data_IF_120254511687
#
_entry.id   IF_120254511687
#
_cell.length_a   1.000
_cell.length_b   1.000
_cell.length_c   1.000
_cell.angle_alpha   90.00
_cell.angle_beta   90.00
_cell.angle_gamma   90.00
#
_symmetry.space_group_name_H-M   'P 1'
#
loop_
_entity.id
_entity.type
_entity.pdbx_description
1 polymer ?
#
# COMPACT_ATOMS: atom_id res chain seq x y z
N UNK A 1 -19.27 -17.37 36.00
CA UNK A 1 -17.97 -18.16 36.53
C UNK A 1 -17.33 -18.49 35.41
N UNK A 2 -15.72 -18.24 35.47
CA UNK A 2 -14.98 -18.30 34.55
C UNK A 2 -14.51 -17.58 33.21
N UNK A 3 -14.57 -16.27 33.59
CA UNK A 3 -13.92 -15.27 32.36
C UNK A 3 -12.44 -14.35 33.10
N UNK A 4 -11.74 -15.71 33.03
CA UNK A 4 -10.27 -15.60 33.27
C UNK A 4 -9.59 -16.99 33.45
N UNK A 5 -9.16 -17.29 31.97
CA UNK A 5 -8.52 -18.49 31.52
C UNK A 5 -7.50 -17.60 30.53
N UNK A 6 -6.70 -17.47 31.62
CA UNK A 6 -5.14 -17.06 31.20
C UNK A 6 -4.56 -17.14 29.63
N UNK A 7 -4.76 -15.74 29.22
CA UNK A 7 -3.31 -15.46 28.01
C UNK A 7 -2.06 -14.94 29.08
N UNK A 8 -1.86 -16.84 29.89
CA UNK A 8 -0.29 -16.33 30.50
C UNK A 8 0.50 -16.26 29.49
N UNK A 9 0.85 -15.28 28.89
CA UNK A 9 2.20 -15.28 28.14
C UNK A 9 3.73 -15.62 29.02
N UNK A 10 4.77 -16.20 27.85
CA UNK A 10 5.26 -17.16 28.56
C UNK A 10 6.92 -15.57 28.89
N UNK A 11 6.79 -15.72 30.08
CA UNK A 11 7.85 -14.24 30.56
C UNK A 11 9.08 -14.34 29.76
N UNK A 12 9.79 -14.76 28.73
CA UNK A 12 10.49 -14.62 28.55
C UNK A 12 10.54 -13.96 27.07
N UNK A 13 9.01 -14.65 26.33
CA UNK A 13 8.46 -13.72 25.62
C UNK A 13 8.24 -12.54 26.12
N UNK A 14 7.35 -12.28 27.15
CA UNK A 14 7.33 -10.72 27.34
C UNK A 14 8.09 -10.14 27.08
N UNK A 15 9.65 -10.45 27.79
CA UNK A 15 10.50 -9.23 28.43
C UNK A 15 10.65 -9.01 26.58
N UNK A 16 11.24 -9.97 25.66
CA UNK A 16 11.75 -9.93 24.10
C UNK A 16 10.37 -9.16 23.74
N UNK A 17 9.18 -8.79 23.58
CA UNK A 17 7.88 -8.14 23.41
C UNK A 17 8.14 -6.43 23.37
N UNK A 18 8.63 -6.45 24.87
CA UNK A 18 8.82 -5.12 25.93
C UNK A 18 10.16 -4.56 24.84
N UNK A 19 10.99 -5.35 24.84
CA UNK A 19 12.14 -5.21 24.24
C UNK A 19 11.75 -4.39 22.60
N UNK A 20 11.01 -5.63 21.52
CA UNK A 20 10.60 -5.02 20.38
C UNK A 20 9.64 -3.46 20.33
N UNK A 21 8.35 -3.69 21.29
CA UNK A 21 8.35 -2.49 21.19
C UNK A 21 8.84 -1.24 21.66
N UNK A 22 9.87 -1.37 22.83
CA UNK A 22 11.06 -0.19 23.16
C UNK A 22 11.64 0.36 21.67
N UNK A 23 12.59 -0.78 20.75
CA UNK A 23 13.10 -0.77 19.46
C UNK A 23 12.00 -0.03 18.16
N UNK A 24 10.91 -0.58 18.12
CA UNK A 24 9.79 -0.13 17.64
C UNK A 24 9.76 1.42 17.63
N UNK A 25 9.29 1.64 18.53
CA UNK A 25 8.95 3.05 19.16
C UNK A 25 10.26 4.35 19.03
N UNK A 26 11.34 3.69 18.96
CA UNK A 26 12.43 4.28 19.04
C UNK A 26 12.82 4.24 17.48
N UNK A 27 12.76 3.39 16.67
CA UNK A 27 13.09 3.76 14.92
C UNK A 27 11.88 4.91 14.67
N UNK A 28 10.58 4.54 15.09
CA UNK A 28 9.25 5.76 14.66
C UNK A 28 9.60 7.31 15.25
N UNK A 29 10.51 7.31 16.33
CA UNK A 29 11.05 8.59 16.64
C UNK A 29 11.85 8.95 16.19
N UNK A 30 13.17 8.01 15.06
CA UNK A 30 13.91 8.43 14.82
C UNK A 30 13.32 9.30 13.64
N UNK A 31 12.30 8.30 12.70
CA UNK A 31 11.82 8.84 11.73
C UNK A 31 11.57 10.56 11.79
N UNK A 32 11.01 10.99 12.66
CA UNK A 32 10.13 11.66 13.44
C UNK A 32 11.02 12.97 13.46
N UNK A 33 12.41 12.69 14.18
CA UNK A 33 12.98 13.67 14.14
C UNK A 33 14.13 14.10 12.93
N UNK A 34 13.80 13.30 11.66
CA UNK A 34 14.26 13.66 9.98
C UNK A 34 13.29 14.21 9.65
N UNK A 35 12.17 14.77 10.18
CA UNK A 35 10.90 14.93 9.57
C UNK A 35 11.21 15.97 8.59
N UNK A 36 12.06 17.09 9.15
CA UNK A 36 12.68 18.38 8.52
C UNK A 36 12.94 17.84 7.06
N UNK A 37 13.81 17.08 6.98
CA UNK A 37 14.98 16.80 6.13
C UNK A 37 14.44 15.73 4.85
N UNK A 38 13.18 15.26 5.08
CA UNK A 38 11.90 14.59 5.05
C UNK A 38 10.93 15.92 3.85
N UNK A 39 10.81 16.42 4.65
CA UNK A 39 9.94 17.77 4.33
C UNK A 39 10.39 18.30 2.86
N UNK A 40 11.85 18.86 3.49
CA UNK A 40 12.89 19.43 2.83
C UNK A 40 13.22 18.86 0.88
N UNK A 41 13.09 17.78 0.74
CA UNK A 41 13.10 16.83 -0.45
C UNK A 41 11.99 16.82 -0.99
N UNK A 42 10.47 16.48 0.32
CA UNK A 42 9.35 16.52 -0.88
C UNK A 42 9.40 18.14 -1.00
N UNK A 43 9.68 18.91 -0.23
CA UNK A 43 9.51 20.75 -1.21
C UNK A 43 10.02 20.65 -2.32
N UNK A 44 11.36 20.21 -2.19
CA UNK A 44 12.06 20.70 -3.35
C UNK A 44 11.51 20.15 -4.86
N UNK A 45 10.81 18.73 -4.53
CA UNK A 45 10.33 17.76 -5.78
C UNK A 45 9.13 18.38 -6.61
N UNK A 46 8.38 19.33 -5.07
CA UNK A 46 7.24 20.16 -5.36
C UNK A 46 7.62 20.86 -6.00
N UNK A 47 8.61 21.72 -5.45
CA UNK A 47 9.13 23.45 -6.63
C UNK A 47 9.56 22.99 -7.63
N UNK A 48 10.12 21.47 -8.27
CA UNK A 48 10.63 21.59 -9.76
C UNK A 48 10.01 21.45 -10.09
N UNK A 49 8.94 20.27 -10.08
CA UNK A 49 7.39 20.27 -10.68
C UNK A 49 6.57 21.19 -10.79
N UNK A 50 6.40 21.77 -9.94
CA UNK A 50 5.43 23.65 -10.20
C UNK A 50 6.16 24.17 -11.17
N UNK A 51 7.51 24.60 -11.16
CA UNK A 51 8.00 25.30 -12.09
C UNK A 51 8.26 24.90 -13.41
N UNK A 52 8.51 23.42 -13.43
CA UNK A 52 7.71 22.75 -15.01
C UNK A 52 6.31 22.82 -14.95
N UNK A 53 5.40 22.91 -14.80
CA UNK A 53 4.03 22.88 -15.09
C UNK A 53 3.52 24.15 -15.54
N UNK A 54 4.06 25.30 -14.32
CA UNK A 54 3.91 26.71 -14.95
C UNK A 54 4.61 27.09 -16.32
N UNK A 55 5.55 26.20 -16.84
CA UNK A 55 6.30 27.07 -18.04
C UNK A 55 5.36 25.90 -19.16
N UNK A 56 4.13 25.37 -18.96
CA UNK A 56 3.51 24.76 -20.17
C UNK A 56 2.62 25.54 -20.40
N UNK A 57 3.14 25.56 -21.89
CA UNK A 57 2.36 26.67 -22.93
C UNK A 57 1.59 25.86 -23.92
N UNK A 58 0.51 26.41 -24.61
CA UNK A 58 -0.17 25.97 -25.74
C UNK A 58 -0.33 27.13 -26.50
N UNK A 59 -0.03 26.71 -28.05
CA UNK A 59 0.08 27.55 -29.81
C UNK A 59 -1.22 28.59 -29.29
N UNK A 60 -2.35 27.75 -29.15
CA UNK A 60 -3.67 28.55 -28.70
C UNK A 60 -4.23 28.06 -27.58
N UNK A 61 -4.33 29.06 -26.25
CA UNK A 61 -5.06 28.80 -24.99
C UNK A 61 -6.07 28.62 -25.19
N UNK A 62 -7.21 28.85 -26.61
CA UNK A 62 -8.17 28.19 -26.55
C UNK A 62 -8.41 26.75 -26.82
N UNK A 63 -7.47 25.99 -27.20
CA UNK A 63 -7.55 24.95 -28.20
C UNK A 63 -5.75 23.94 -27.98
N UNK A 64 -5.87 23.92 -26.49
CA UNK A 64 -4.31 23.49 -26.62
C UNK A 64 -4.78 21.57 -26.48
N UNK A 65 -3.27 21.01 -27.15
CA UNK A 65 -3.73 20.00 -27.65
C UNK A 65 -3.04 18.51 -26.22
N UNK A 66 -3.90 17.69 -26.28
CA UNK A 66 -4.08 16.48 -25.16
C UNK A 66 -2.65 15.32 -25.32
N UNK A 67 -2.21 15.33 -26.45
CA UNK A 67 -1.17 14.61 -26.75
C UNK A 67 0.08 14.35 -25.85
N UNK A 68 0.36 15.31 -25.43
CA UNK A 68 1.19 14.83 -23.87
C UNK A 68 0.70 14.17 -23.01
N UNK A 69 -0.64 14.26 -22.26
CA UNK A 69 -1.60 13.53 -21.04
C UNK A 69 -1.53 12.23 -21.93
N UNK A 70 -1.92 11.83 -23.78
CA UNK A 70 -2.28 10.96 -24.43
C UNK A 70 -0.56 9.88 -23.85
N UNK A 71 0.44 10.62 -24.83
CA UNK A 71 1.69 10.08 -24.83
C UNK A 71 2.40 9.64 -23.29
N UNK A 72 1.96 10.55 -22.19
CA UNK A 72 2.54 9.73 -20.51
C UNK A 72 1.77 8.99 -20.09
N UNK A 73 0.48 8.69 -20.29
CA UNK A 73 -0.28 7.58 -20.18
C UNK A 73 0.19 6.38 -20.83
N UNK A 74 0.45 6.32 -21.96
CA UNK A 74 0.75 5.17 -22.67
C UNK A 74 2.23 4.69 -22.62
N UNK A 75 3.00 5.58 -22.71
CA UNK A 75 4.61 4.93 -21.94
C UNK A 75 5.23 4.49 -20.51
N UNK A 76 3.63 5.41 -19.80
CA UNK A 76 4.64 5.45 -18.33
C UNK A 76 3.50 4.62 -17.32
N UNK A 77 1.87 4.76 -17.84
CA UNK A 77 1.19 4.35 -16.87
C UNK A 77 0.13 2.91 -17.65
N UNK A 78 0.24 2.61 -18.64
CA UNK A 78 -0.68 1.60 -19.37
C UNK A 78 0.14 0.34 -19.12
N UNK A 79 1.26 0.71 -19.02
CA UNK A 79 2.01 -0.95 -18.55
C UNK A 79 2.05 -1.26 -17.70
N UNK A 80 1.65 -0.27 -16.12
CA UNK A 80 0.90 -0.39 -14.84
C UNK A 80 -0.32 -1.04 -14.89
N UNK A 81 -0.89 -0.36 -15.48
CA UNK A 81 -2.58 -1.00 -16.08
C UNK A 81 -2.86 -2.70 -16.00
N UNK A 82 -2.02 -2.65 -17.48
CA UNK A 82 -1.86 -4.11 -17.64
C UNK A 82 -1.39 -5.32 -17.05
N UNK A 83 -0.46 -4.57 -16.30
CA UNK A 83 0.32 -5.36 -15.01
C UNK A 83 -0.50 -6.01 -13.72
N UNK A 84 -1.36 -4.60 -13.34
CA UNK A 84 -2.40 -5.15 -12.34
C UNK A 84 -3.50 -6.10 -13.15
N UNK A 85 -3.58 -5.46 -13.99
CA UNK A 85 -4.94 -6.41 -14.55
C UNK A 85 -4.96 -7.83 -15.21
N UNK A 86 -2.99 -8.30 -15.59
CA UNK A 86 -3.12 -9.65 -15.47
C UNK A 86 -3.02 -10.32 -13.89
N UNK A 87 -3.13 -9.80 -13.20
CA UNK A 87 -3.12 -10.16 -11.76
C UNK A 87 -4.57 -10.12 -11.06
N UNK A 88 -4.21 -11.57 -10.88
CA UNK A 88 -6.10 -11.46 -9.61
C UNK A 88 -6.24 -11.18 -8.33
N UNK A 89 -5.47 -9.81 -7.77
CA UNK A 89 -6.20 -9.28 -6.50
C UNK A 89 -6.67 -9.98 -5.77
N UNK A 90 -7.73 -10.01 -6.33
CA UNK A 90 -8.84 -10.66 -5.31
C UNK A 90 -8.86 -12.13 -4.95
N UNK A 91 -8.44 -13.01 -5.82
CA UNK A 91 -7.73 -14.16 -5.73
C UNK A 91 -6.70 -14.16 -4.50
N UNK A 92 -5.70 -13.39 -4.93
CA UNK A 92 -4.72 -13.40 -3.49
C UNK A 92 -5.18 -13.37 -2.69
N UNK A 93 -6.04 -12.14 -1.99
CA UNK A 93 -6.66 -11.54 -1.04
C UNK A 93 -7.59 -13.03 -0.54
N UNK A 94 -8.47 -13.75 -1.02
CA UNK A 94 -9.11 -15.25 -0.74
C UNK A 94 -7.74 -15.99 -0.45
N UNK A 95 -6.67 -16.57 -1.10
CA UNK A 95 -5.72 -17.03 -0.51
C UNK A 95 -5.57 -17.12 0.39
N UNK A 96 -4.73 -15.54 0.62
CA UNK A 96 -4.27 -15.32 2.48
C UNK A 96 -5.53 -15.06 3.36
N UNK A 97 -6.23 -15.34 3.11
CA UNK A 97 -8.02 -15.26 3.93
C UNK A 97 -7.86 -16.69 4.50
N UNK A 98 -7.66 -17.99 3.58
CA UNK A 98 -7.87 -19.32 3.63
C UNK A 98 -6.73 -19.41 4.71
N UNK A 99 -5.63 -19.26 4.18
CA UNK A 99 -3.74 -18.98 4.95
C UNK A 99 -4.46 -18.58 6.37
N UNK A 100 -4.79 -17.23 7.01
CA UNK A 100 -4.90 -17.28 8.10
C UNK A 100 -6.14 -18.05 8.93
N UNK A 101 -7.04 -18.67 8.16
CA UNK A 101 -8.25 -18.85 9.01
C UNK A 101 -7.68 -20.80 9.43
N UNK A 102 -6.85 -21.29 8.40
CA UNK A 102 -6.17 -22.57 8.95
C UNK A 102 -5.13 -22.37 9.34
N UNK A 103 -4.29 -21.64 9.82
CA UNK A 103 -3.12 -20.75 10.74
C UNK A 103 -4.14 -20.64 11.90
N UNK A 104 -5.40 -20.36 12.36
CA UNK A 104 -6.10 -20.07 13.26
C UNK A 104 -6.50 -21.18 14.09
N UNK A 105 -6.88 -22.16 13.37
CA UNK A 105 -7.71 -23.25 13.63
C UNK A 105 -6.04 -24.15 14.34
N UNK A 106 -5.03 -24.30 13.40
CA UNK A 106 -3.95 -25.50 14.03
C UNK A 106 -3.53 -24.47 15.58
N UNK A 107 -3.00 -23.18 15.67
CA UNK A 107 -3.14 -22.82 16.89
C UNK A 107 -3.66 -22.85 17.83
N UNK A 108 -5.55 -22.82 17.44
CA UNK A 108 -6.38 -23.34 18.76
C UNK A 108 -5.86 -24.78 19.07
N UNK A 109 -5.66 -25.84 18.60
CA UNK A 109 -5.47 -26.94 18.42
C UNK A 109 -4.07 -27.20 19.29
N UNK A 110 -2.82 -26.88 18.60
CA UNK A 110 -1.87 -26.24 19.20
C UNK A 110 -1.69 -25.87 21.22
N UNK A 111 -2.55 -24.58 21.03
CA UNK A 111 -2.52 -24.05 22.10
C UNK A 111 -3.16 -24.73 23.21
N UNK A 112 -4.32 -25.34 23.10
CA UNK A 112 -4.63 -26.80 23.76
C UNK A 112 -3.59 -27.69 24.07
N UNK A 113 -2.76 -27.90 23.49
CA UNK A 113 -1.85 -29.01 23.83
C UNK A 113 -0.90 -28.57 24.44
N UNK A 114 -0.15 -27.56 23.44
CA UNK A 114 0.94 -26.96 24.12
C UNK A 114 1.04 -25.67 24.88
N UNK A 115 -0.08 -25.18 25.52
CA UNK A 115 0.09 -23.97 26.19
C UNK A 115 0.90 -23.30 26.23
N UNK A 116 1.52 -23.16 27.08
CA UNK A 116 2.75 -21.84 27.86
C UNK A 116 4.18 -22.00 26.66
N UNK A 117 4.01 -22.79 25.97
CA UNK A 117 5.91 -22.72 25.03
C UNK A 117 5.76 -21.35 24.78
N UNK A 118 7.04 -21.40 24.51
CA UNK A 118 7.57 -20.28 23.93
C UNK A 118 7.21 -19.61 22.25
N UNK A 119 6.99 -21.10 21.66
CA UNK A 119 6.75 -20.56 20.31
C UNK A 119 4.65 -20.63 20.20
N UNK A 120 4.03 -20.41 21.14
CA UNK A 120 2.85 -20.53 20.91
C UNK A 120 2.59 -18.83 20.96
N UNK A 121 3.30 -18.52 21.52
CA UNK A 121 3.59 -16.76 21.76
C UNK A 121 4.18 -16.18 20.37
N UNK A 122 4.73 -17.12 20.20
CA UNK A 122 5.68 -16.92 18.51
C UNK A 122 4.45 -16.93 17.66
N UNK A 123 4.08 -17.70 17.33
CA UNK A 123 2.93 -18.00 16.59
C UNK A 123 1.84 -17.25 16.92
N UNK A 124 1.34 -16.95 17.99
CA UNK A 124 0.09 -15.82 17.99
C UNK A 124 0.89 -14.33 17.28
N UNK A 125 1.86 -13.53 17.69
CA UNK A 125 2.60 -13.14 17.21
C UNK A 125 2.94 -12.81 15.81
N UNK A 126 3.33 -13.73 15.34
CA UNK A 126 3.31 -14.12 13.61
C UNK A 126 1.83 -13.20 12.46
N UNK A 127 1.00 -14.44 13.53
CA UNK A 127 0.09 -14.36 13.09
C UNK A 127 -0.81 -13.10 12.93
N UNK A 128 -0.37 -12.42 13.77
CA UNK A 128 -1.21 -11.48 14.15
C UNK A 128 -0.48 -10.68 13.25
N UNK A 129 0.73 -10.32 13.13
CA UNK A 129 1.49 -9.37 12.43
C UNK A 129 0.88 -9.65 11.31
N UNK A 130 0.67 -10.92 10.37
CA UNK A 130 0.42 -11.21 9.46
C UNK A 130 -1.13 -11.02 9.12
N UNK A 131 -1.75 -10.75 10.07
CA UNK A 131 -3.51 -10.36 9.82
C UNK A 131 -3.48 -8.85 10.07
N UNK A 132 -2.20 -7.98 10.55
CA UNK A 132 -1.76 -6.32 10.51
C UNK A 132 -1.70 -6.13 8.69
N UNK A 133 -0.52 -7.17 8.11
CA UNK A 133 -0.16 -7.17 6.77
C UNK A 133 -1.29 -7.23 6.22
N UNK A 134 -2.00 -8.41 6.12
CA UNK A 134 -3.46 -8.43 5.22
C UNK A 134 -4.57 -7.27 5.29
N UNK A 135 -4.80 -7.09 6.29
CA UNK A 135 -5.66 -5.56 6.13
C UNK A 135 -5.33 -4.34 5.31
N UNK A 136 -3.90 -4.56 5.87
CA UNK A 136 -3.36 -2.91 4.57
C UNK A 136 -3.22 -3.91 3.15
N UNK A 137 -3.00 -4.81 2.88
CA UNK A 137 -3.36 -5.73 1.40
C UNK A 137 -4.40 -5.22 0.93
N UNK A 138 -5.71 -5.56 1.34
CA UNK A 138 -7.11 -5.21 1.20
C UNK A 138 -7.06 -4.19 0.90
N UNK A 139 -6.50 -3.24 2.05
CA UNK A 139 -7.27 -1.72 1.29
C UNK A 139 -6.66 -0.88 0.47
N UNK A 140 -5.16 -1.18 0.03
CA UNK A 140 -4.55 -0.72 -0.92
C UNK A 140 -5.13 -1.83 -2.44
N UNK A 141 -5.21 -2.93 -1.93
CA UNK A 141 -6.22 -3.71 -3.03
C UNK A 141 -7.31 -3.02 -3.91
N UNK A 142 -8.05 -2.30 -2.52
CA UNK A 142 -9.58 -1.66 -3.22
C UNK A 142 -9.03 -0.36 -3.90
N UNK A 143 -8.16 0.36 -3.99
CA UNK A 143 -7.68 1.55 -3.87
C UNK A 143 -7.31 0.94 -5.64
N UNK A 144 -6.60 0.06 -5.81
CA UNK A 144 -5.98 -0.44 -7.11
C UNK A 144 -6.92 -0.48 -8.32
N UNK A 145 -7.89 -1.42 -7.38
CA UNK A 145 -8.86 -2.02 -8.19
C UNK A 145 -10.20 -0.50 -8.83
N UNK A 146 -10.21 0.61 -7.70
CA UNK A 146 -11.08 1.25 -8.04
C UNK A 146 -10.33 2.90 -9.17
N UNK A 147 -8.84 2.85 -8.49
CA UNK A 147 -8.40 3.99 -9.44
C UNK A 147 -7.88 2.84 -10.98
N UNK A 148 -7.56 1.65 -11.02
CA UNK A 148 -7.52 0.88 -12.12
C UNK A 148 -9.36 1.70 -13.40
N UNK A 149 -10.20 1.54 -12.95
CA UNK A 149 -11.38 1.97 -13.54
C UNK A 149 -11.36 3.41 -13.89
N UNK A 150 -10.89 3.96 -12.67
CA UNK A 150 -11.23 5.79 -12.51
C UNK A 150 -10.87 6.13 -14.09
N UNK A 151 -8.91 5.57 -13.39
CA UNK A 151 -8.18 6.21 -14.65
C UNK A 151 -8.08 5.88 -16.13
N UNK A 152 -8.88 4.37 -16.51
CA UNK A 152 -9.46 4.13 -17.63
C UNK A 152 -10.62 4.79 -18.18
N UNK A 153 -11.62 5.16 -17.56
CA UNK A 153 -12.85 6.08 -17.69
C UNK A 153 -12.01 7.63 -17.71
N UNK A 154 -11.27 8.26 -16.55
CA UNK A 154 -11.12 9.15 -17.08
C UNK A 154 -10.19 9.73 -18.52
N UNK A 155 -9.14 8.56 -18.52
CA UNK A 155 -8.08 8.97 -19.61
C UNK A 155 -9.06 9.07 -21.34
N UNK A 156 -9.95 8.65 -21.72
CA UNK A 156 -10.84 8.61 -22.64
C UNK A 156 -11.74 9.91 -22.40
N UNK A 157 -11.97 10.50 -21.74
CA UNK A 157 -12.21 12.37 -21.50
C UNK A 157 -11.62 12.83 -22.19
N UNK A 158 -10.14 12.64 -21.69
CA UNK A 158 -8.86 13.50 -21.65
C UNK A 158 -8.56 13.54 -22.52
N UNK A 159 -8.65 12.65 -23.38
CA UNK A 159 -7.58 12.51 -24.67
C UNK A 159 -8.21 12.42 -26.43
N UNK A 160 -7.28 12.79 -27.43
CA UNK A 160 -8.08 13.06 -28.76
C UNK A 160 -8.72 14.30 -29.11
N UNK A 161 -8.74 15.05 -27.97
CA UNK A 161 -9.30 16.25 -27.93
C UNK A 161 -8.58 17.77 -27.72
N UNK A 162 -9.24 19.14 -27.54
CA UNK A 162 -8.52 20.09 -27.07
C UNK A 162 -9.39 20.60 -26.02
N UNK A 163 -8.41 21.31 -25.14
CA UNK A 163 -9.07 22.34 -23.96
C UNK A 163 -8.67 23.42 -24.07
N UNK A 164 -9.46 24.17 -23.43
CA UNK A 164 -8.94 25.88 -23.12
C UNK A 164 -7.87 25.85 -21.90
N UNK A 165 -6.96 26.19 -21.61
CA UNK A 165 -5.50 26.19 -20.95
C UNK A 165 -5.79 26.14 -19.52
N UNK A 166 -6.79 26.67 -18.89
CA UNK A 166 -6.93 26.32 -17.46
C UNK A 166 -7.92 25.14 -17.35
N UNK A 167 -9.01 24.89 -17.71
CA UNK A 167 -9.47 23.18 -17.71
C UNK A 167 -8.31 22.34 -18.12
N UNK A 168 -7.44 22.40 -19.26
CA UNK A 168 -6.39 21.29 -19.55
C UNK A 168 -5.54 20.94 -18.06
N UNK A 169 -5.14 22.50 -17.77
CA UNK A 169 -3.98 21.98 -16.13
C UNK A 169 -4.48 21.78 -15.56
N UNK A 170 -5.86 21.86 -15.06
CA UNK A 170 -7.01 21.22 -13.96
C UNK A 170 -7.19 19.49 -14.14
N UNK A 171 -7.03 18.78 -15.87
CA UNK A 171 -7.39 17.46 -15.40
C UNK A 171 -5.66 17.43 -15.28
N UNK A 172 -4.93 17.56 -15.45
CA UNK A 172 -3.32 17.53 -15.92
C UNK A 172 -3.16 17.06 -14.28
N UNK A 173 -3.92 17.84 -13.16
CA UNK A 173 -3.26 17.95 -11.79
C UNK A 173 -4.55 16.67 -11.50
N UNK A 174 -5.76 16.27 -11.93
CA UNK A 174 -6.78 15.51 -11.29
C UNK A 174 -5.98 13.94 -12.27
N UNK A 175 -5.08 14.04 -13.16
CA UNK A 175 -4.99 12.80 -14.00
C UNK A 175 -3.92 12.39 -12.99
N UNK A 176 -3.04 13.53 -12.20
CA UNK A 176 -1.45 13.17 -11.72
C UNK A 176 -1.72 12.91 -10.02
N UNK A 177 -3.18 13.24 -10.06
CA UNK A 177 -3.66 12.59 -8.33
C UNK A 177 -3.99 11.42 -8.40
N UNK A 178 -4.80 10.86 -9.33
CA UNK A 178 -5.24 9.36 -9.78
C UNK A 178 -3.84 8.36 -9.89
N UNK A 179 -3.03 8.89 -10.92
CA UNK A 179 -2.06 8.31 -11.24
C UNK A 179 -1.10 7.93 -9.50
N UNK A 180 -0.75 8.44 -8.87
CA UNK A 180 -0.09 8.82 -7.98
C UNK A 180 -0.44 8.22 -6.62
N UNK A 181 -1.95 7.94 -6.55
CA UNK A 181 -2.42 7.17 -5.59
C UNK A 181 -2.36 5.74 -6.10
N UNK A 182 -2.44 5.19 -7.25
CA UNK A 182 -2.74 3.72 -8.05
C UNK A 182 -0.87 3.49 -7.68
N UNK A 183 -0.20 4.22 -8.24
CA UNK A 183 1.07 3.88 -8.56
C UNK A 183 1.28 3.76 -6.87
N UNK A 184 1.58 4.71 -5.53
CA UNK A 184 1.56 4.19 -4.27
C UNK A 184 1.22 3.06 -3.72
N UNK A 185 0.16 2.61 -4.02
CA UNK A 185 -1.07 1.85 -3.49
C UNK A 185 -0.43 0.26 -4.16
N UNK A 186 -0.22 0.61 -5.30
CA UNK A 186 0.44 -1.08 -5.99
C UNK A 186 1.67 -1.13 -5.32
N UNK A 187 2.66 -0.43 -5.45
CA UNK A 187 4.48 -0.47 -5.07
C UNK A 187 3.85 -1.53 -3.46
N UNK A 188 3.41 -0.26 -2.78
CA UNK A 188 2.97 -1.08 -1.05
C UNK A 188 2.36 -2.42 -1.15
N UNK A 189 1.45 -2.33 -2.28
CA UNK A 189 0.94 -4.24 -1.88
C UNK A 189 1.52 -5.08 -2.30
N UNK A 190 2.97 -5.14 -3.22
CA UNK A 190 3.63 -6.02 -3.36
C UNK A 190 4.73 -6.00 -2.79
N UNK A 191 4.84 -4.84 -1.93
CA UNK A 191 5.96 -4.85 -0.78
C UNK A 191 5.51 -5.89 0.91
N UNK A 192 3.86 -5.26 0.69
CA UNK A 192 3.26 -6.12 1.72
C UNK A 192 2.99 -7.63 1.47
N UNK A 193 2.41 -7.73 0.19
CA UNK A 193 2.49 -8.94 -0.39
C UNK A 193 3.53 -10.34 -0.23
N UNK A 194 5.04 -9.87 0.11
CA UNK A 194 6.00 -10.28 -0.23
C UNK A 194 6.74 -10.50 1.27
N UNK A 195 6.09 -9.82 2.41
CA UNK A 195 6.30 -9.64 3.82
C UNK A 195 5.39 -10.64 4.13
N UNK A 196 4.33 -11.04 3.78
CA UNK A 196 3.21 -11.78 4.17
C UNK A 196 3.82 -12.83 3.79
N UNK A 197 3.67 -13.40 2.94
CA UNK A 197 4.35 -14.78 2.15
C UNK A 197 6.19 -15.00 3.20
N UNK A 198 6.79 -13.60 3.42
CA UNK A 198 7.56 -14.08 3.91
C UNK A 198 7.89 -14.31 5.88
N UNK A 199 6.54 -13.95 6.16
CA UNK A 199 6.23 -13.99 7.69
C UNK A 199 5.66 -15.88 7.35
N UNK A 200 4.50 -15.97 6.29
CA UNK A 200 4.01 -17.41 6.40
C UNK A 200 5.06 -18.72 6.20
N UNK A 201 6.06 -18.63 5.44
CA UNK A 201 7.07 -19.32 5.38
C UNK A 201 7.65 -19.79 6.90
N UNK A 202 7.82 -18.45 7.73
CA UNK A 202 8.44 -18.94 9.19
C UNK A 202 7.49 -19.29 9.90
N UNK A 203 5.80 -19.69 9.77
CA UNK A 203 4.68 -19.90 10.76
C UNK A 203 4.91 -21.53 10.04
N UNK A 204 5.09 -22.00 8.83
CA UNK A 204 4.87 -23.12 8.37
C UNK A 204 6.20 -23.88 8.85
#
# INVERSE_FOLDING_TARGET
SNKKKNDLMNRTFKKMMDEYNTKKKKLIKCIKNHENDFNKICMDMKNYGTNLFEQLSCYNNNFCNTNGIRYHYDEYIHKLILSVKSKNLNKDLSDMTNILQQSELLLTNLNKKMGSYIYIDTIKFIHKEMKHIFNRIEYHTNIINDKTKIIQDKIKLNIWRTFQKDELLKRILDMSNEYSLFITSDHLRQMLYNTFYSKEKHLN
#
